data_IF_731286606081
#
_entry.id   IF_731286606081
#
_cell.length_a   1.000
_cell.length_b   1.000
_cell.length_c   1.000
_cell.angle_alpha   90.00
_cell.angle_beta   90.00
_cell.angle_gamma   90.00
#
_symmetry.space_group_name_H-M   'P 1'
#
loop_
_entity.id
_entity.type
_entity.pdbx_description
1 polymer ?
#
# COMPACT_ATOMS: atom_id res chain seq x y z
N UNK A 1 11.98 -30.90 8.81
CA UNK A 1 12.94 -30.02 8.13
C UNK A 1 12.26 -28.55 7.71
N UNK A 2 13.22 -27.80 8.05
CA UNK A 2 12.16 -26.26 7.80
C UNK A 2 12.84 -26.06 6.23
N UNK A 3 12.14 -25.63 5.59
CA UNK A 3 12.46 -25.51 4.03
C UNK A 3 12.91 -23.84 3.86
N UNK A 4 13.77 -23.71 3.16
CA UNK A 4 13.99 -22.36 2.77
C UNK A 4 12.88 -21.43 2.58
N UNK A 5 12.10 -21.84 1.91
CA UNK A 5 10.40 -21.27 1.55
C UNK A 5 9.95 -20.75 3.15
N UNK A 6 9.98 -21.91 4.23
CA UNK A 6 9.65 -21.36 5.16
C UNK A 6 10.32 -20.21 6.47
N UNK A 7 11.22 -19.86 6.23
CA UNK A 7 12.29 -18.56 6.44
C UNK A 7 11.28 -17.05 5.98
N UNK A 8 10.86 -17.49 4.83
CA UNK A 8 10.31 -16.59 3.75
C UNK A 8 9.43 -15.30 4.90
N UNK A 9 9.27 -14.49 5.43
CA UNK A 9 8.30 -13.40 5.94
C UNK A 9 6.95 -13.23 4.84
N UNK A 10 6.22 -14.49 4.28
CA UNK A 10 5.39 -14.45 4.03
C UNK A 10 4.12 -12.86 4.16
N UNK A 11 3.96 -13.04 4.94
CA UNK A 11 3.21 -12.21 5.80
C UNK A 11 3.84 -10.13 5.44
N UNK A 12 4.91 -10.44 5.71
CA UNK A 12 5.64 -8.80 4.90
C UNK A 12 5.52 -8.36 3.43
N UNK A 13 5.60 -10.06 2.47
CA UNK A 13 5.27 -10.18 1.04
C UNK A 13 4.31 -9.78 0.91
N UNK A 14 3.06 -10.19 1.23
CA UNK A 14 1.93 -9.88 1.27
C UNK A 14 1.45 -8.42 1.15
N UNK A 15 2.01 -7.69 2.26
CA UNK A 15 1.96 -6.55 2.85
C UNK A 15 2.42 -5.74 1.55
N UNK A 16 3.56 -6.02 1.18
CA UNK A 16 4.11 -5.47 -0.04
C UNK A 16 3.68 -5.31 -1.28
N UNK A 17 2.81 -6.60 -1.40
CA UNK A 17 2.14 -6.90 -3.01
C UNK A 17 1.15 -6.10 -2.76
N UNK A 18 0.16 -6.25 -1.65
CA UNK A 18 -1.09 -4.77 -1.30
C UNK A 18 -0.58 -3.96 -1.49
N UNK A 19 0.10 -3.84 -1.26
CA UNK A 19 0.80 -1.80 -1.46
C UNK A 19 1.12 -1.87 -2.63
N UNK A 20 1.36 -2.57 -3.71
CA UNK A 20 1.28 -2.33 -5.25
C UNK A 20 0.46 -1.92 -5.84
N UNK A 21 -0.82 -2.81 -5.56
CA UNK A 21 -1.97 -2.81 -6.14
C UNK A 21 -2.70 -1.15 -6.79
N UNK A 22 -2.49 -0.35 -5.50
CA UNK A 22 -3.05 1.02 -6.17
C UNK A 22 -2.45 1.93 -6.46
N UNK A 23 -0.90 1.62 -6.93
CA UNK A 23 -0.53 2.38 -8.39
C UNK A 23 -0.72 1.45 -9.67
N UNK A 24 -0.73 0.41 -9.34
CA UNK A 24 -0.81 -0.75 -10.94
C UNK A 24 -1.90 -0.57 -11.00
N UNK A 25 -3.40 -0.47 -10.30
CA UNK A 25 -4.73 -0.54 -11.07
C UNK A 25 -5.09 1.48 -11.74
N UNK A 26 -4.42 2.38 -10.92
CA UNK A 26 -4.23 3.73 -10.97
C UNK A 26 -3.50 4.25 -12.52
N UNK A 27 -2.09 3.14 -12.73
CA UNK A 27 -2.10 3.44 -14.16
C UNK A 27 -2.79 2.75 -15.17
N UNK A 28 -3.12 2.15 -14.62
CA UNK A 28 -4.67 1.27 -16.00
C UNK A 28 -5.54 2.42 -15.67
N UNK A 29 -5.93 2.50 -15.01
CA UNK A 29 -7.53 3.71 -15.08
C UNK A 29 -7.16 5.33 -16.22
N UNK A 30 -5.88 5.97 -15.61
CA UNK A 30 -4.81 6.57 -16.24
C UNK A 30 -4.71 6.25 -18.02
N UNK A 31 -4.16 4.75 -18.05
CA UNK A 31 -4.68 4.45 -19.30
C UNK A 31 -5.70 4.32 -20.20
N UNK A 32 -6.63 4.33 -19.43
CA UNK A 32 -7.94 3.47 -20.07
C UNK A 32 -9.19 4.95 -20.24
N UNK A 33 -8.82 5.75 -18.90
CA UNK A 33 -9.62 7.23 -19.10
C UNK A 33 -8.99 8.00 -20.11
N UNK A 34 -7.81 8.37 -20.33
CA UNK A 34 -7.31 9.07 -21.63
C UNK A 34 -7.93 8.60 -22.64
N UNK A 35 -9.24 9.34 -23.10
CA UNK A 35 -9.53 9.41 -24.61
C UNK A 35 -8.98 10.42 -25.29
N UNK A 36 -8.05 11.44 -24.88
CA UNK A 36 -7.21 12.20 -24.99
C UNK A 36 -6.05 11.62 -25.64
N UNK A 37 -5.54 11.66 -27.37
CA UNK A 37 -4.25 11.38 -27.70
C UNK A 37 -3.47 11.54 -27.13
N UNK A 38 -2.31 11.30 -25.85
CA UNK A 38 -1.63 11.70 -25.43
C UNK A 38 -0.66 13.01 -26.05
N UNK A 39 -0.42 12.88 -26.87
CA UNK A 39 0.49 13.62 -28.20
C UNK A 39 1.87 12.35 -28.25
N UNK A 40 1.56 11.58 -27.68
CA UNK A 40 2.91 10.48 -27.31
C UNK A 40 2.29 9.22 -27.70
N UNK A 41 2.62 8.91 -29.79
CA UNK A 41 2.02 7.49 -29.72
C UNK A 41 2.48 6.54 -29.07
N UNK A 42 1.57 5.38 -28.72
CA UNK A 42 2.17 4.25 -27.76
C UNK A 42 2.43 4.11 -26.56
N UNK A 43 2.10 5.87 -26.06
CA UNK A 43 1.96 5.50 -24.27
C UNK A 43 0.98 4.69 -23.45
N UNK A 44 -0.69 5.09 -24.20
CA UNK A 44 -1.47 4.50 -23.60
C UNK A 44 -1.21 2.47 -23.83
N UNK A 45 -0.65 2.15 -25.30
CA UNK A 45 -0.72 0.78 -25.44
C UNK A 45 0.26 0.26 -24.20
N UNK A 46 1.48 1.28 -23.72
CA UNK A 46 2.15 1.08 -22.44
C UNK A 46 1.72 1.09 -21.18
N UNK A 47 0.72 2.11 -20.87
CA UNK A 47 0.29 1.55 -19.74
C UNK A 47 -0.77 0.80 -19.68
N UNK A 48 -1.12 0.47 -20.45
CA UNK A 48 -2.29 -0.75 -20.42
C UNK A 48 -1.53 -1.88 -20.26
N UNK A 49 -0.01 -2.25 -20.61
CA UNK A 49 0.64 -3.22 -20.86
C UNK A 49 0.70 -3.34 -19.45
N UNK A 50 1.84 -2.45 -18.80
CA UNK A 50 2.11 -1.92 -17.17
C UNK A 50 1.08 -2.33 -16.35
N UNK A 51 -0.06 -2.09 -16.92
CA UNK A 51 -1.05 -2.43 -15.83
C UNK A 51 -1.80 -3.99 -15.89
N UNK A 52 -2.14 -4.52 -17.03
CA UNK A 52 -2.65 -5.95 -17.29
C UNK A 52 -1.50 -6.98 -16.13
N UNK A 53 -0.37 -6.45 -16.89
CA UNK A 53 0.74 -7.48 -16.43
C UNK A 53 1.15 -7.15 -15.25
N UNK A 54 1.10 -5.95 -14.93
CA UNK A 54 1.26 -5.93 -13.07
C UNK A 54 -0.01 -6.62 -12.38
N UNK A 55 -1.38 -6.42 -12.47
CA UNK A 55 -2.09 -6.81 -12.22
C UNK A 55 -2.05 -8.49 -12.14
N UNK A 56 -1.55 -8.96 -13.51
CA UNK A 56 -1.49 -10.52 -13.49
C UNK A 56 -0.50 -10.93 -12.31
N UNK A 57 0.79 -10.02 -12.31
CA UNK A 57 1.86 -10.07 -11.64
C UNK A 57 1.73 -10.19 -10.01
N UNK A 58 0.33 -9.36 -9.86
CA UNK A 58 0.60 -9.06 -8.30
C UNK A 58 -0.49 -9.76 -8.04
N UNK A 59 -1.48 -10.68 -8.48
CA UNK A 59 -2.52 -11.69 -8.48
C UNK A 59 -1.82 -12.75 -8.38
N UNK A 60 -1.11 -13.41 -9.21
CA UNK A 60 -0.07 -14.59 -8.99
C UNK A 60 0.74 -14.83 -7.38
N UNK A 61 1.42 -13.59 -7.33
CA UNK A 61 2.35 -13.16 -6.68
C UNK A 61 1.50 -13.08 -4.91
N UNK A 62 0.32 -12.97 -4.95
CA UNK A 62 -0.61 -12.80 -3.47
C UNK A 62 -0.90 -14.39 -3.68
N UNK A 63 -1.58 -14.79 -4.51
CA UNK A 63 -1.88 -16.44 -4.75
C UNK A 63 -0.74 -17.32 -4.08
N UNK A 64 0.14 -17.19 -4.60
CA UNK A 64 1.76 -17.98 -3.91
C UNK A 64 2.12 -17.75 -2.63
N UNK A 65 1.55 -16.08 -2.05
CA UNK A 65 1.85 -16.10 -0.80
C UNK A 65 1.19 -15.87 0.57
N UNK A 66 0.23 -15.92 -0.15
CA UNK A 66 -1.42 -16.62 0.77
C UNK A 66 -1.60 -17.89 0.78
N UNK A 67 -0.87 -18.81 -0.13
CA UNK A 67 -1.00 -20.16 -0.22
C UNK A 67 -0.01 -20.58 0.83
N UNK A 68 1.44 -20.21 0.93
CA UNK A 68 2.36 -20.56 1.64
C UNK A 68 2.51 -20.10 2.99
N UNK A 69 1.93 -18.75 3.45
CA UNK A 69 1.55 -18.20 4.80
C UNK A 69 0.61 -19.56 5.30
N UNK A 70 -0.57 -19.21 4.73
CA UNK A 70 -1.29 -20.31 5.33
C UNK A 70 -1.07 -21.69 5.48
N UNK A 71 -0.24 -22.50 4.53
CA UNK A 71 0.54 -23.71 4.63
C UNK A 71 0.81 -23.41 5.66
N UNK A 72 1.83 -22.72 5.76
CA UNK A 72 2.77 -22.75 7.29
C UNK A 72 1.89 -22.67 8.45
N UNK A 73 1.20 -21.17 8.50
CA UNK A 73 0.08 -21.21 9.73
C UNK A 73 -0.14 -22.77 10.44
N UNK A 74 -1.10 -23.57 9.38
CA UNK A 74 -1.53 -24.65 9.57
C UNK A 74 -1.09 -25.59 9.84
N UNK A 75 0.50 -25.50 9.94
CA UNK A 75 1.53 -26.43 10.36
C UNK A 75 2.12 -26.08 11.92
N UNK A 76 1.59 -24.79 12.44
CA UNK A 76 1.79 -24.11 13.69
C UNK A 76 0.54 -24.52 14.61
N UNK A 77 -0.05 -25.48 15.09
CA UNK A 77 -1.16 -25.50 15.91
C UNK A 77 -1.58 -24.55 17.05
N UNK A 78 -0.27 -24.70 17.81
CA UNK A 78 -0.53 -24.27 19.19
C UNK A 78 -0.05 -22.43 19.03
N UNK A 79 0.26 -21.64 18.29
CA UNK A 79 0.11 -20.35 18.10
C UNK A 79 -1.06 -19.44 17.75
N UNK A 80 -1.95 -20.01 17.27
CA UNK A 80 -3.28 -19.04 16.62
C UNK A 80 -4.82 -19.00 17.09
N UNK A 81 -4.93 -20.02 18.18
CA UNK A 81 -5.76 -19.87 18.79
C UNK A 81 -7.34 -20.74 18.28
N UNK A 82 -7.10 -21.51 17.86
CA UNK A 82 -8.66 -22.46 16.66
C UNK A 82 -8.12 -21.92 15.27
N UNK A 83 -7.35 -21.18 14.89
CA UNK A 83 -7.06 -20.82 13.58
C UNK A 83 -6.59 -21.50 12.75
N UNK A 84 -7.64 -22.25 11.57
CA UNK A 84 -6.63 -23.37 10.55
C UNK A 84 -7.05 -22.62 8.94
N UNK A 85 -6.64 -21.82 8.64
CA UNK A 85 -6.73 -21.34 7.14
C UNK A 85 -6.54 -22.39 6.08
N UNK A 86 -7.41 -22.77 5.42
CA UNK A 86 -7.40 -23.76 4.49
C UNK A 86 -6.32 -22.75 3.54
N UNK A 87 -5.31 -23.49 2.63
CA UNK A 87 -4.43 -22.63 1.79
C UNK A 87 -4.74 -22.32 0.73
N UNK A 88 -5.69 -23.84 -0.32
CA UNK A 88 -6.37 -23.51 -1.01
C UNK A 88 -7.75 -22.50 -1.47
N UNK A 89 -7.97 -22.55 -0.35
CA UNK A 89 -9.61 -21.65 -0.42
C UNK A 89 -9.05 -20.17 -0.12
N UNK A 90 -8.16 -19.59 0.38
CA UNK A 90 -7.80 -18.34 0.88
C UNK A 90 -6.67 -18.04 -0.99
N UNK A 91 -6.12 -18.81 -1.11
CA UNK A 91 -5.34 -18.70 -2.41
C UNK A 91 -6.42 -18.43 -3.77
N UNK A 92 -7.07 -19.02 -3.77
CA UNK A 92 -8.34 -18.86 -4.81
C UNK A 92 -8.76 -17.82 -4.59
N UNK A 93 -9.22 -17.60 -3.30
CA UNK A 93 -9.90 -16.17 -3.31
C UNK A 93 -8.96 -14.86 -3.76
N UNK A 94 -7.75 -15.44 -4.25
CA UNK A 94 -7.46 -14.39 -4.71
C UNK A 94 -7.53 -14.03 -6.40
N UNK A 95 -8.28 -15.36 -6.75
CA UNK A 95 -7.94 -15.43 -8.20
C UNK A 95 -9.45 -14.71 -8.74
N UNK A 96 -10.42 -14.83 -7.81
CA UNK A 96 -11.73 -13.41 -7.52
C UNK A 96 -11.00 -12.09 -7.36
N UNK A 97 -10.65 -11.83 -6.48
CA UNK A 97 -9.89 -10.58 -6.38
C UNK A 97 -9.20 -10.44 -5.70
N UNK A 98 -7.50 -10.39 -6.02
CA UNK A 98 -6.59 -10.58 -5.24
C UNK A 98 -6.70 -9.42 -4.33
N UNK A 99 -6.68 -7.91 -4.12
CA UNK A 99 -6.37 -7.09 -3.05
C UNK A 99 -7.65 -7.18 -2.07
N UNK A 100 -9.17 -7.73 -2.22
CA UNK A 100 -9.45 -8.08 -1.15
C UNK A 100 -9.34 -9.66 -0.26
N UNK A 101 -8.65 -10.38 -0.96
CA UNK A 101 -8.18 -11.45 -0.64
C UNK A 101 -7.02 -11.47 0.30
N UNK A 102 -6.58 -9.93 -0.03
CA UNK A 102 -4.76 -10.17 0.34
C UNK A 102 -5.47 -9.28 1.71
N UNK A 103 -6.08 -8.31 1.53
CA UNK A 103 -6.79 -7.92 3.19
C UNK A 103 -7.61 -8.36 3.60
N UNK A 104 -8.48 -9.26 3.58
CA UNK A 104 -9.02 -9.93 4.79
C UNK A 104 -8.07 -11.13 5.36
N UNK A 105 -7.16 -11.95 4.52
CA UNK A 105 -6.08 -12.77 5.08
C UNK A 105 -5.04 -12.05 5.78
N UNK A 106 -4.45 -11.34 5.75
CA UNK A 106 -3.98 -10.05 6.72
C UNK A 106 -5.04 -9.84 8.24
N UNK A 107 -5.39 -9.09 7.60
CA UNK A 107 -6.55 -8.91 8.93
C UNK A 107 -6.84 -9.43 9.58
N UNK A 108 -7.26 -10.96 9.04
CA UNK A 108 -7.28 -12.35 9.57
C UNK A 108 -5.97 -12.98 10.55
N UNK A 109 -4.80 -12.39 10.34
CA UNK A 109 -3.85 -13.09 10.72
C UNK A 109 -3.58 -11.93 11.65
N UNK A 110 -3.02 -10.84 11.54
CA UNK A 110 -2.83 -9.54 12.61
C UNK A 110 -3.33 -10.07 13.49
N UNK A 111 -5.05 -10.22 13.88
CA UNK A 111 -6.38 -9.83 14.49
C UNK A 111 -5.46 -11.42 15.92
N UNK A 112 -5.08 -12.29 14.74
CA UNK A 112 -4.15 -13.59 15.95
C UNK A 112 -2.82 -13.96 16.54
N UNK A 113 -1.99 -12.99 15.78
CA UNK A 113 -0.26 -12.67 15.66
C UNK A 113 -0.03 -11.45 15.92
N UNK A 114 -0.96 -10.37 16.04
CA UNK A 114 -0.19 -9.20 15.61
C UNK A 114 0.41 -8.64 14.48
N UNK A 115 0.67 -7.21 14.66
CA UNK A 115 1.42 -6.79 13.05
C UNK A 115 2.60 -6.52 13.61
N UNK A 116 3.63 -6.90 12.76
CA UNK A 116 4.94 -7.17 13.32
C UNK A 116 5.95 -5.48 12.98
N UNK A 117 6.38 -5.29 13.89
CA UNK A 117 7.37 -4.01 14.14
C UNK A 117 7.87 -3.48 12.30
N UNK A 118 8.08 -2.14 12.06
CA UNK A 118 8.26 -1.62 10.53
C UNK A 118 9.84 -1.59 11.31
N UNK A 119 10.38 -0.59 10.57
CA UNK A 119 11.79 -0.07 10.88
C UNK A 119 11.57 1.44 11.04
N UNK A 120 12.34 2.20 11.70
CA UNK A 120 12.36 3.44 12.47
C UNK A 120 12.04 4.72 11.48
N UNK A 121 12.72 4.36 9.72
CA UNK A 121 12.91 5.33 9.59
C UNK A 121 11.55 5.43 8.12
N UNK A 122 10.16 5.42 8.32
CA UNK A 122 9.20 5.19 7.77
C UNK A 122 8.46 6.55 7.69
N UNK A 123 8.53 7.12 8.60
CA UNK A 123 7.80 8.44 9.16
C UNK A 123 8.68 9.32 7.93
N UNK A 124 9.99 9.30 7.50
CA UNK A 124 10.81 10.14 6.49
C UNK A 124 9.91 9.82 5.68
N UNK A 125 9.44 8.98 5.04
CA UNK A 125 8.81 8.20 3.73
C UNK A 125 6.87 8.55 3.91
N UNK A 126 6.39 8.87 5.29
CA UNK A 126 5.34 9.62 4.99
C UNK A 126 5.72 10.68 4.88
N UNK A 127 6.50 11.51 5.53
CA UNK A 127 7.09 13.07 5.20
C UNK A 127 7.39 13.19 4.10
N UNK A 128 7.58 12.69 3.13
CA UNK A 128 8.15 12.81 1.59
C UNK A 128 6.82 12.95 1.36
N UNK A 129 6.25 11.85 1.41
CA UNK A 129 4.49 11.64 0.66
C UNK A 129 3.60 12.69 1.15
N UNK A 130 3.69 13.81 2.62
CA UNK A 130 3.17 14.91 2.46
C UNK A 130 3.61 15.94 1.57
N UNK A 131 4.68 16.42 1.49
CA UNK A 131 5.52 17.17 0.96
C UNK A 131 5.53 16.95 -0.84
N UNK A 132 5.14 15.88 -1.16
CA UNK A 132 5.05 16.14 -2.69
C UNK A 132 3.76 16.10 -2.89
N UNK A 133 2.91 15.86 -1.83
CA UNK A 133 1.25 15.75 -2.37
C UNK A 133 1.29 17.50 -2.13
N UNK A 134 1.45 18.17 -1.07
CA UNK A 134 1.39 20.13 -0.91
C UNK A 134 2.36 20.28 -2.27
N UNK A 135 3.18 19.61 -2.73
CA UNK A 135 4.09 20.81 -4.12
C UNK A 135 3.31 20.21 -4.84
N UNK A 136 2.80 18.85 -5.60
CA UNK A 136 1.92 18.54 -6.81
C UNK A 136 0.63 19.61 -6.54
N UNK A 137 -0.13 19.68 -5.77
CA UNK A 137 -0.95 20.79 -5.48
C UNK A 137 -0.92 21.95 -5.93
N UNK A 138 0.45 22.95 -5.53
CA UNK A 138 1.12 23.82 -6.14
C UNK A 138 1.07 23.99 -7.18
N UNK A 139 2.16 22.92 -7.76
CA UNK A 139 1.74 23.20 -9.02
C UNK A 139 0.80 22.94 -10.19
N UNK A 140 -0.26 22.06 -9.56
CA UNK A 140 -1.18 21.64 -10.03
C UNK A 140 -1.64 23.04 -10.12
N UNK A 141 -1.82 24.16 -9.41
CA UNK A 141 -2.51 25.24 -9.19
C UNK A 141 -1.73 26.38 -10.32
N UNK A 142 -0.64 25.97 -10.22
CA UNK A 142 0.28 26.90 -10.99
C UNK A 142 -0.04 26.94 -12.73
N UNK A 143 0.15 25.17 -12.79
CA UNK A 143 -0.47 24.69 -14.34
C UNK A 143 -1.80 25.59 -14.74
N UNK A 144 -2.86 24.80 -14.28
CA UNK A 144 -3.96 25.71 -14.47
C UNK A 144 -4.43 27.05 -14.49
N UNK A 145 -3.55 27.85 -14.23
CA UNK A 145 -3.73 29.60 -13.83
C UNK A 145 -2.74 29.91 -15.40
N UNK A 146 -1.81 28.59 -15.30
CA UNK A 146 -0.65 29.01 -16.62
C UNK A 146 -1.30 28.53 -18.08
N UNK A 147 -1.84 27.44 -18.37
CA UNK A 147 -2.63 26.65 -19.19
C UNK A 147 -2.33 26.37 -20.19
N UNK A 148 -0.72 25.48 -19.50
CA UNK A 148 0.46 24.89 -19.43
C UNK A 148 -0.79 23.09 -20.15
N UNK A 149 -0.48 23.10 -21.37
CA UNK A 149 -1.22 21.74 -22.08
C UNK A 149 -0.50 20.37 -21.82
N UNK A 150 -1.24 19.26 -21.27
CA UNK A 150 -0.56 18.34 -21.66
C UNK A 150 0.48 17.53 -20.70
N UNK A 151 1.61 18.24 -21.58
CA UNK A 151 3.27 17.34 -20.15
C UNK A 151 3.02 17.35 -18.98
N UNK A 152 2.73 18.58 -18.42
CA UNK A 152 2.74 19.13 -16.93
C UNK A 152 1.58 18.13 -16.27
N UNK A 153 0.96 18.43 -16.56
CA UNK A 153 -0.10 17.45 -16.29
C UNK A 153 -0.38 15.63 -16.11
N UNK A 154 0.74 15.00 -17.23
CA UNK A 154 0.76 13.74 -17.20
C UNK A 154 2.03 13.60 -15.87
N UNK A 155 3.03 14.80 -15.69
CA UNK A 155 3.90 14.62 -15.32
C UNK A 155 3.49 14.38 -13.64
N UNK A 156 2.69 15.43 -13.31
CA UNK A 156 1.85 15.74 -11.80
C UNK A 156 1.22 14.13 -11.66
N UNK A 157 0.04 13.95 -13.01
CA UNK A 157 -0.74 12.80 -12.44
C UNK A 157 0.44 11.35 -12.12
N UNK A 158 1.70 11.24 -12.74
CA UNK A 158 2.39 10.26 -12.54
C UNK A 158 3.38 10.82 -11.06
N UNK A 159 3.75 11.60 -10.34
CA UNK A 159 4.01 11.70 -9.36
C UNK A 159 3.46 11.72 -7.86
N UNK A 160 1.82 12.03 -8.66
CA UNK A 160 0.70 11.96 -7.88
C UNK A 160 0.93 10.13 -7.75
N UNK A 161 0.64 9.64 -8.56
CA UNK A 161 0.38 7.79 -8.43
C UNK A 161 1.61 7.29 -7.91
N UNK A 162 2.44 7.72 -7.99
CA UNK A 162 3.55 7.10 -6.78
C UNK A 162 3.58 7.38 -5.46
N UNK A 163 3.14 8.67 -5.46
CA UNK A 163 2.95 9.61 -4.07
C UNK A 163 2.26 9.31 -3.30
N UNK A 164 0.87 8.91 -3.83
CA UNK A 164 -0.35 8.32 -3.49
C UNK A 164 -0.51 6.69 -3.21
N UNK A 165 0.71 5.94 -3.85
CA UNK A 165 0.75 5.00 -3.32
C UNK A 165 1.81 4.38 -2.61
N UNK A 166 3.04 5.04 -2.17
CA UNK A 166 3.91 4.80 -1.35
C UNK A 166 3.15 5.28 0.24
N UNK A 167 1.85 6.77 -0.20
CA UNK A 167 1.63 6.42 1.80
C UNK A 167 1.00 5.54 2.19
N UNK A 168 0.26 4.61 1.62
CA UNK A 168 -0.58 3.85 2.78
C UNK A 168 0.27 3.22 3.32
N UNK A 169 1.64 2.83 2.35
CA UNK A 169 2.74 1.38 3.05
C UNK A 169 3.54 2.28 3.99
N UNK A 170 3.77 4.31 3.92
CA UNK A 170 4.53 3.95 5.02
C UNK A 170 3.86 4.21 6.52
N UNK A 171 2.65 4.79 6.16
CA UNK A 171 1.93 5.22 7.20
C UNK A 171 1.88 3.86 8.01
N UNK A 172 1.27 2.93 7.48
CA UNK A 172 1.21 1.58 7.72
C UNK A 172 2.12 0.83 8.52
N UNK A 173 3.65 0.99 7.95
CA UNK A 173 4.52 0.59 8.52
C UNK A 173 5.34 1.22 9.30
N UNK A 174 5.39 2.42 9.60
CA UNK A 174 5.53 3.52 10.46
C UNK A 174 4.38 3.24 12.00
N UNK A 175 3.19 3.28 11.89
CA UNK A 175 2.45 2.94 12.99
C UNK A 175 2.69 1.54 13.14
N UNK A 176 3.15 0.74 12.32
CA UNK A 176 3.21 -0.86 13.26
C UNK A 176 4.64 -0.54 14.15
N UNK A 177 5.76 0.21 13.27
CA UNK A 177 7.13 0.41 14.57
C UNK A 177 6.66 1.05 15.64
N UNK A 178 5.89 2.21 15.81
CA UNK A 178 5.39 3.02 17.04
C UNK A 178 4.38 1.89 18.13
N UNK A 179 3.40 1.45 17.36
CA UNK A 179 3.13 0.67 17.93
C UNK A 179 3.35 -0.95 19.13
N UNK A 180 4.63 -1.16 18.06
CA UNK A 180 5.62 -2.01 19.10
C UNK A 180 6.57 -1.83 19.66
N UNK A 181 7.84 -0.51 19.06
CA UNK A 181 8.61 -0.23 19.52
C UNK A 181 8.03 1.64 20.72
N UNK A 182 7.58 1.58 20.28
CA UNK A 182 6.64 3.28 20.85
C UNK A 182 6.00 2.85 22.41
N UNK A 183 6.42 4.13 23.66
CA UNK A 183 6.04 3.81 24.72
C UNK A 183 5.12 4.21 25.17
N UNK A 184 5.00 5.49 24.84
CA UNK A 184 3.11 6.22 25.45
C UNK A 184 2.08 6.03 24.31
N UNK A 185 2.66 6.59 22.81
CA UNK A 185 1.29 5.91 21.69
C UNK A 185 1.58 4.96 21.03
N UNK A 186 0.56 4.42 21.41
CA UNK A 186 0.48 3.46 20.39
C UNK A 186 -0.71 3.39 19.37
N UNK A 187 0.07 3.50 18.00
CA UNK A 187 -0.89 4.09 16.79
C UNK A 187 -1.90 2.31 15.97
N UNK A 188 -2.79 2.32 15.93
CA UNK A 188 -3.46 0.92 15.18
C UNK A 188 -2.95 1.12 14.25
N UNK A 189 -2.16 0.19 13.32
CA UNK A 189 -1.70 0.24 12.20
C UNK A 189 -2.47 0.10 10.99
N UNK A 190 -4.04 -0.70 11.13
CA UNK A 190 -5.02 -1.09 10.37
C UNK A 190 -5.59 0.11 10.15
N UNK A 191 -5.95 0.74 11.43
CA UNK A 191 -6.53 1.90 11.11
C UNK A 191 -5.97 2.85 10.62
N UNK A 192 -4.95 3.08 10.23
CA UNK A 192 -3.96 4.24 9.40
C UNK A 192 -3.98 3.67 8.19
N UNK A 193 -3.81 2.52 7.69
CA UNK A 193 -3.94 1.75 6.63
C UNK A 193 -5.10 2.12 5.77
N UNK A 194 -6.34 2.05 6.75
CA UNK A 194 -7.79 1.93 6.14
C UNK A 194 -7.71 3.27 5.64
N UNK A 195 -7.77 4.42 6.58
CA UNK A 195 -7.54 5.43 6.56
C UNK A 195 -6.65 5.88 5.04
N UNK A 196 -5.22 5.51 4.98
CA UNK A 196 -4.81 6.01 3.62
C UNK A 196 -5.52 5.66 2.69
N UNK A 197 -5.85 4.17 2.49
CA UNK A 197 -6.70 4.05 1.67
C UNK A 197 -7.80 4.39 0.81
N UNK A 198 -8.52 5.09 2.42
CA UNK A 198 -9.77 5.75 1.52
C UNK A 198 -9.25 7.41 1.46
N UNK A 199 -8.07 7.68 1.45
CA UNK A 199 -7.36 8.92 1.21
C UNK A 199 -7.17 8.67 -0.28
N UNK A 200 -7.03 7.94 -1.02
CA UNK A 200 -7.12 7.61 -2.21
C UNK A 200 -8.22 7.79 -3.39
N UNK A 201 -9.50 8.27 -2.17
CA UNK A 201 -10.34 8.15 -3.31
C UNK A 201 -10.91 9.79 -2.60
N UNK A 202 -10.76 10.21 -1.42
CA UNK A 202 -10.65 11.35 -0.92
C UNK A 202 -9.62 12.59 -0.46
N UNK A 203 -9.05 13.27 -1.76
CA UNK A 203 -7.77 13.36 -2.13
C UNK A 203 -7.50 14.28 -0.35
N UNK A 204 -8.38 15.24 -0.19
CA UNK A 204 -8.01 15.85 1.01
C UNK A 204 -7.42 14.84 2.38
N UNK A 205 -8.11 14.01 2.66
CA UNK A 205 -7.90 13.57 3.40
C UNK A 205 -6.28 12.81 3.86
N UNK A 206 -4.96 12.95 2.37
CA UNK A 206 -4.44 12.53 2.54
C UNK A 206 -3.33 13.08 3.45
N UNK A 207 -2.86 14.68 3.53
CA UNK A 207 -2.50 15.72 3.99
C UNK A 207 -2.87 15.92 5.13
N UNK A 208 -4.44 15.49 5.53
CA UNK A 208 -4.90 15.74 6.71
C UNK A 208 -4.64 14.71 7.82
N UNK A 209 -4.52 13.06 7.53
CA UNK A 209 -4.09 12.22 8.36
C UNK A 209 -2.34 12.13 8.31
N UNK A 210 -1.72 12.61 7.14
CA UNK A 210 -0.16 12.60 6.98
C UNK A 210 0.50 13.55 8.19
N UNK A 211 -0.43 14.50 8.29
CA UNK A 211 0.07 15.78 9.02
C UNK A 211 -0.42 15.78 10.68
N UNK A 212 -1.20 15.21 10.43
CA UNK A 212 -1.96 14.77 12.42
C UNK A 212 -0.98 13.48 12.25
N UNK A 213 -0.29 12.58 12.24
CA UNK A 213 0.60 11.16 12.25
C UNK A 213 1.18 11.82 12.71
N UNK A 214 2.31 12.32 11.45
CA UNK A 214 3.22 13.20 11.87
C UNK A 214 3.93 14.10 12.80
N UNK A 215 2.72 15.30 13.33
CA UNK A 215 3.05 15.77 14.14
C UNK A 215 3.09 15.13 15.52
N UNK A 216 1.98 13.71 15.85
CA UNK A 216 1.52 13.31 16.91
C UNK A 216 3.28 12.62 16.83
N UNK A 217 3.63 11.47 16.20
CA UNK A 217 4.82 11.25 15.91
C UNK A 217 6.25 11.95 16.30
N UNK A 218 6.39 13.22 15.97
CA UNK A 218 7.21 14.38 16.59
C UNK A 218 7.14 14.39 18.10
N UNK A 219 6.15 14.54 18.50
CA UNK A 219 5.42 14.52 19.91
C UNK A 219 6.42 13.42 20.64
N UNK A 220 6.16 12.20 20.28
CA UNK A 220 6.52 10.84 20.71
C UNK A 220 8.37 11.03 20.48
N UNK A 221 9.07 11.31 19.69
CA UNK A 221 10.10 11.47 19.60
C UNK A 221 10.66 12.57 20.37
N UNK A 222 10.39 13.78 21.11
CA UNK A 222 10.52 14.75 21.68
C UNK A 222 10.48 14.10 23.28
N UNK A 223 9.45 13.15 23.47
CA UNK A 223 9.51 12.84 24.95
C UNK A 223 10.07 11.15 25.50
N UNK A 224 11.01 10.59 24.44
CA UNK A 224 11.82 9.49 24.49
C UNK A 224 13.21 9.48 24.50
#
# INVERSE_FOLDING_TARGET
MRTHVDEIDWARFIERLLYLFPPVIGVGIVGVLQDAEPGVPGLQFALFLVSAFGYTFLTLGLLVAIFFDARRIRRLPQASGNWHPNPWLNAAFALVSAPLAGVVYLARRHRRFGTRSGWSGWWLVVAVSLATTLFGIVAATIAIILTIPGLLAAAIALAGTIAFGAFPIAIHQDAAYVCTDGDSWRPNPGFYLGVAFLSLFVPPLQPLVAGYYLTRRRREMELS
#
